data_IF_550462956714
#
_entry.id   IF_550462956714
#
_cell.length_a   1.000
_cell.length_b   1.000
_cell.length_c   1.000
_cell.angle_alpha   90.00
_cell.angle_beta   90.00
_cell.angle_gamma   90.00
#
_symmetry.space_group_name_H-M   'P 1'
#
loop_
_entity.id
_entity.type
_entity.pdbx_description
1 polymer ?
#
# COMPACT_ATOMS: atom_id res chain seq x y z
N UNK A 1 -19.12 9.59 2.85
CA UNK A 1 -18.69 8.21 3.13
C UNK A 1 -17.32 9.24 3.65
N UNK A 2 -17.41 9.36 5.00
CA UNK A 2 -16.00 9.79 5.10
C UNK A 2 -15.26 8.78 5.71
N UNK A 3 -14.13 8.79 5.52
CA UNK A 3 -12.85 7.73 5.36
C UNK A 3 -12.33 8.27 7.36
N UNK A 4 -13.13 7.81 8.13
CA UNK A 4 -12.82 7.43 9.34
C UNK A 4 -11.73 7.67 10.37
N UNK A 5 -10.70 6.92 9.16
CA UNK A 5 -8.97 6.91 9.95
C UNK A 5 -7.95 7.47 8.98
N UNK A 6 -7.14 8.18 8.84
CA UNK A 6 -6.08 8.67 7.67
C UNK A 6 -5.01 8.54 8.59
N UNK A 7 -4.62 7.62 9.40
CA UNK A 7 -3.59 7.36 10.38
C UNK A 7 -3.72 6.22 10.98
N UNK A 8 -2.99 5.30 11.04
CA UNK A 8 -3.20 3.92 11.98
C UNK A 8 -2.10 2.82 11.17
N UNK A 9 -2.09 2.47 11.96
CA UNK A 9 -1.22 0.71 11.72
C UNK A 9 -2.87 0.14 11.10
N UNK A 10 -2.20 -0.92 9.90
CA UNK A 10 -3.21 -1.40 9.04
C UNK A 10 -2.18 -3.13 8.93
N UNK A 11 -3.26 -4.06 9.64
CA UNK A 11 -3.02 -5.78 9.20
C UNK A 11 -3.22 -5.97 8.05
N UNK A 12 -2.80 -6.54 7.57
CA UNK A 12 -3.13 -7.44 6.08
C UNK A 12 -2.47 -8.87 6.25
N UNK A 13 -2.67 -9.72 5.87
CA UNK A 13 -2.36 -11.07 5.12
C UNK A 13 -0.84 -10.95 4.87
N UNK A 14 -0.34 -9.81 4.54
CA UNK A 14 1.08 -9.52 4.05
C UNK A 14 1.89 -8.83 4.81
N UNK A 15 1.39 -8.78 6.23
CA UNK A 15 1.90 -7.84 7.38
C UNK A 15 1.15 -6.62 7.68
N UNK A 16 1.75 -5.85 8.88
CA UNK A 16 0.85 -4.62 9.65
C UNK A 16 2.02 -3.72 8.62
N UNK A 17 1.06 -2.64 8.20
CA UNK A 17 1.99 -1.27 7.58
C UNK A 17 1.38 -0.17 8.70
N UNK A 18 2.09 1.24 8.74
CA UNK A 18 1.75 2.61 8.96
C UNK A 18 1.75 3.21 8.05
N UNK A 19 -0.05 3.69 7.50
CA UNK A 19 -0.09 4.71 6.60
C UNK A 19 0.03 6.28 7.53
N UNK A 20 0.33 6.32 8.67
CA UNK A 20 0.70 7.75 8.90
C UNK A 20 2.06 8.13 8.36
N UNK A 21 2.96 6.48 8.61
CA UNK A 21 4.61 6.96 8.05
C UNK A 21 4.83 6.92 6.82
N UNK A 22 3.63 6.85 5.71
CA UNK A 22 3.96 6.37 4.22
C UNK A 22 4.75 5.17 3.98
N UNK A 23 4.79 4.15 4.60
CA UNK A 23 5.00 2.67 4.21
C UNK A 23 4.41 2.22 3.04
N UNK A 24 5.01 1.10 2.71
CA UNK A 24 4.69 0.57 1.37
C UNK A 24 3.18 -0.15 2.14
N UNK A 25 2.05 -0.28 1.04
CA UNK A 25 0.88 -0.99 1.42
C UNK A 25 1.38 -2.39 1.42
N UNK A 26 1.46 -3.67 2.04
CA UNK A 26 1.92 -4.97 2.15
C UNK A 26 0.59 -5.74 1.29
N UNK A 27 -0.23 -4.94 0.55
CA UNK A 27 -1.66 -5.60 -0.11
C UNK A 27 -1.89 -4.85 -1.58
N UNK A 28 -2.49 -5.94 -2.42
CA UNK A 28 -2.85 -5.62 -3.78
C UNK A 28 -4.00 -5.07 -3.76
N UNK A 29 -3.10 -3.64 -4.54
CA UNK A 29 -4.66 -2.27 -4.75
C UNK A 29 -5.46 -2.63 -6.04
N UNK A 30 -6.36 -2.05 -6.01
CA UNK A 30 -7.45 -2.35 -7.58
C UNK A 30 -8.27 -1.01 -7.38
N UNK A 31 -7.90 -0.56 -8.51
CA UNK A 31 -9.13 0.72 -8.62
C UNK A 31 -9.64 0.71 -10.25
N UNK A 32 -11.10 0.57 -9.87
CA UNK A 32 -12.10 0.53 -10.96
C UNK A 32 -11.64 -0.96 -11.54
N UNK A 33 -11.43 -1.26 -13.27
CA UNK A 33 -10.39 -2.52 -13.62
C UNK A 33 -8.99 -2.55 -13.61
N UNK A 34 -8.43 -1.94 -13.13
CA UNK A 34 -6.94 -1.89 -13.16
C UNK A 34 -6.42 -2.26 -11.95
N UNK A 35 -5.55 -3.36 -12.15
CA UNK A 35 -4.57 -3.55 -10.92
C UNK A 35 -3.37 -2.90 -10.54
N UNK A 36 -2.78 -2.47 -9.38
CA UNK A 36 -1.72 -2.04 -9.34
C UNK A 36 -0.67 -2.84 -9.42
N UNK A 37 0.61 -3.02 -9.37
CA UNK A 37 2.05 -3.54 -9.55
C UNK A 37 1.72 -4.34 -7.82
N UNK A 38 2.04 -5.11 -8.10
CA UNK A 38 2.04 -6.44 -6.74
C UNK A 38 3.04 -5.68 -5.43
N UNK A 39 2.61 -5.71 -4.67
CA UNK A 39 3.30 -4.84 -3.29
C UNK A 39 4.83 -5.20 -2.47
N UNK A 40 5.16 -6.76 -3.30
CA UNK A 40 6.30 -7.06 -2.67
C UNK A 40 7.70 -6.55 -4.33
N UNK A 41 6.96 -6.25 -5.41
CA UNK A 41 7.76 -5.32 -6.37
C UNK A 41 7.78 -4.07 -6.36
N UNK A 42 6.74 -3.43 -5.98
CA UNK A 42 6.79 -1.95 -5.98
C UNK A 42 7.85 -1.46 -5.31
N UNK A 43 8.63 -1.80 -4.17
CA UNK A 43 9.82 -1.34 -3.41
C UNK A 43 10.85 -1.12 -4.55
N UNK A 44 11.33 -1.83 -4.95
CA UNK A 44 12.24 -2.38 -6.33
C UNK A 44 12.00 -1.22 -7.19
N UNK A 45 10.99 -1.39 -7.98
CA UNK A 45 10.50 -0.51 -8.77
C UNK A 45 10.36 0.97 -8.70
N UNK A 46 10.17 1.25 -7.54
CA UNK A 46 10.76 2.62 -7.23
C UNK A 46 11.92 2.96 -7.01
N UNK A 47 12.89 2.21 -6.47
CA UNK A 47 14.27 2.44 -7.01
C UNK A 47 14.95 2.86 -8.23
N UNK A 48 13.80 1.41 -9.15
CA UNK A 48 14.58 1.81 -10.68
C UNK A 48 13.99 3.26 -11.07
N UNK A 49 13.47 3.92 -10.38
CA UNK A 49 12.48 5.14 -10.87
C UNK A 49 13.35 5.89 -10.61
N UNK A 50 14.21 6.42 -9.97
CA UNK A 50 15.14 7.43 -9.49
C UNK A 50 16.45 7.42 -10.38
#
# INVERSE_FOLDING_TARGET
>A
MVVKSTGGLVSTIGGDFDISKGEFRLCSVRAGSRYFPDYKKVPKMVNDFI
#
